data_IF_414185934504
#
_entry.id   IF_414185934504
#
_cell.length_a   1.000
_cell.length_b   1.000
_cell.length_c   1.000
_cell.angle_alpha   90.00
_cell.angle_beta   90.00
_cell.angle_gamma   90.00
#
_symmetry.space_group_name_H-M   'P 1'
#
loop_
_entity.id
_entity.type
_entity.pdbx_description
1 polymer ?
#
# COMPACT_ATOMS: atom_id res chain seq x y z
N UNK A 1 23.97 -6.29 -22.31
CA UNK A 1 22.31 -5.63 -22.24
C UNK A 1 22.34 -4.10 -21.28
N UNK A 2 23.12 -3.20 -21.69
CA UNK A 2 23.31 -1.71 -20.61
C UNK A 2 21.60 -1.43 -20.28
N UNK A 3 21.30 -1.55 -19.53
CA UNK A 3 19.70 -0.96 -18.50
C UNK A 3 20.35 0.72 -18.66
N UNK A 4 20.22 1.54 -19.30
CA UNK A 4 19.60 3.03 -18.63
C UNK A 4 19.28 3.01 -17.50
N UNK A 5 20.15 3.88 -16.90
CA UNK A 5 19.77 4.23 -15.43
C UNK A 5 18.04 5.12 -15.17
N UNK A 6 18.18 5.69 -16.19
CA UNK A 6 16.97 6.21 -16.52
C UNK A 6 15.68 5.36 -16.52
N UNK A 7 16.05 4.44 -17.38
CA UNK A 7 14.93 3.37 -17.82
C UNK A 7 14.56 2.61 -16.46
N UNK A 8 15.32 1.93 -15.93
CA UNK A 8 15.75 1.39 -14.40
C UNK A 8 14.66 2.27 -13.42
N UNK A 9 14.94 3.52 -13.17
CA UNK A 9 14.31 4.22 -12.62
C UNK A 9 12.74 4.23 -12.62
N UNK A 10 12.39 4.14 -13.85
CA UNK A 10 11.06 4.43 -14.34
C UNK A 10 10.47 2.76 -13.73
N UNK A 11 11.11 2.26 -13.99
CA UNK A 11 10.34 0.54 -13.66
C UNK A 11 10.54 0.81 -12.38
N UNK A 12 11.28 0.94 -12.01
CA UNK A 12 11.09 0.57 -10.31
C UNK A 12 9.92 1.83 -9.57
N UNK A 13 10.05 2.84 -10.25
CA UNK A 13 8.77 3.48 -9.96
C UNK A 13 7.67 3.22 -10.07
N UNK A 14 7.05 2.53 -11.21
CA UNK A 14 6.02 1.96 -11.54
C UNK A 14 5.76 0.85 -11.20
N UNK A 15 6.38 -0.39 -10.50
CA UNK A 15 6.65 -1.11 -9.20
C UNK A 15 6.34 -0.67 -7.98
N UNK A 16 6.75 0.41 -7.80
CA UNK A 16 6.59 1.14 -6.05
C UNK A 16 4.63 1.72 -6.17
N UNK A 17 4.42 2.65 -7.40
CA UNK A 17 2.73 2.33 -7.55
C UNK A 17 2.11 0.89 -7.33
N UNK A 18 2.37 -0.10 -8.40
CA UNK A 18 1.59 -1.31 -8.06
C UNK A 18 2.08 -1.82 -6.94
N UNK A 19 2.54 -2.12 -5.80
CA UNK A 19 3.05 -2.17 -4.52
C UNK A 19 1.70 -1.40 -3.40
N UNK A 20 1.95 -0.15 -4.04
CA UNK A 20 1.13 0.79 -2.65
C UNK A 20 -0.33 0.51 -3.24
N UNK A 21 -1.26 0.35 -4.29
CA UNK A 21 -2.36 -0.08 -4.75
C UNK A 21 -2.80 -2.00 -4.27
N UNK A 22 -1.36 -2.76 -4.20
CA UNK A 22 -1.65 -4.00 -3.63
C UNK A 22 -1.47 -3.35 -2.81
N UNK A 23 -1.11 -3.12 -1.78
CA UNK A 23 -1.03 -3.07 -0.15
C UNK A 23 -2.53 -2.66 0.26
N UNK A 24 -3.17 -1.42 -0.57
CA UNK A 24 -4.40 -1.49 -0.28
C UNK A 24 -5.63 -2.58 -0.31
N UNK A 25 -5.52 -2.69 -1.45
CA UNK A 25 -6.16 -3.91 -1.67
C UNK A 25 -5.79 -4.88 -1.31
N UNK A 26 -4.92 -5.57 -0.17
CA UNK A 26 -4.61 -6.43 0.19
C UNK A 26 -5.14 -6.35 2.21
N UNK A 27 -4.99 -5.09 2.85
CA UNK A 27 -5.33 -4.17 3.64
C UNK A 27 -6.49 -3.93 4.16
N UNK A 28 -7.21 -3.27 3.12
CA UNK A 28 -8.78 -3.28 3.21
C UNK A 28 -9.62 -4.99 2.95
N UNK A 29 -8.75 -5.30 2.29
CA UNK A 29 -9.69 -7.07 2.25
C UNK A 29 -9.73 -7.82 3.12
N UNK A 30 -8.40 -7.45 4.11
CA UNK A 30 -8.22 -8.73 5.73
C UNK A 30 -8.88 -7.45 6.53
N UNK A 31 -9.63 -6.69 6.17
CA UNK A 31 -10.46 -5.16 7.45
C UNK A 31 -9.08 -4.79 8.22
N UNK A 32 -8.11 -4.70 7.65
CA UNK A 32 -6.77 -4.24 8.66
C UNK A 32 -6.79 -2.62 8.83
N UNK A 33 -6.90 -2.32 9.93
CA UNK A 33 -7.29 -0.88 10.14
C UNK A 33 -6.73 -0.26 11.93
N UNK A 34 -6.83 0.68 12.39
CA UNK A 34 -6.50 1.29 13.28
C UNK A 34 -7.08 0.36 14.83
N UNK A 35 -5.96 0.35 15.70
CA UNK A 35 -6.20 -0.54 16.56
C UNK A 35 -5.92 -0.14 17.93
N UNK A 36 -6.93 -0.16 19.09
CA UNK A 36 -5.93 0.22 20.32
C UNK A 36 -4.83 -0.77 20.51
N UNK A 37 -4.93 -2.05 20.01
CA UNK A 37 -3.60 -2.78 20.94
C UNK A 37 -2.40 -2.96 19.56
N UNK A 38 -2.65 -2.55 18.36
CA UNK A 38 -2.04 -3.13 17.69
C UNK A 38 -0.36 -2.22 17.34
N UNK A 39 -0.69 -0.84 18.01
CA UNK A 39 0.70 0.27 18.36
C UNK A 39 0.85 0.65 17.41
N UNK A 40 1.78 1.88 16.99
CA UNK A 40 2.02 2.32 15.84
C UNK A 40 1.86 2.41 14.40
N UNK A 41 2.20 1.00 14.37
CA UNK A 41 1.90 -0.09 13.06
C UNK A 41 0.77 -0.37 12.74
N UNK A 42 -0.64 -0.63 13.56
CA UNK A 42 -2.01 -0.49 13.45
C UNK A 42 -2.76 0.62 12.55
N UNK A 43 -2.15 1.14 11.77
CA UNK A 43 -2.44 2.37 10.84
C UNK A 43 -3.67 1.80 9.77
N UNK A 44 -4.61 2.68 9.41
CA UNK A 44 -5.58 2.79 8.35
C UNK A 44 -4.56 1.91 7.24
N UNK A 45 -5.84 0.78 6.51
CA UNK A 45 -5.16 0.65 5.26
C UNK A 45 -5.18 1.45 4.19
N UNK A 46 -5.53 2.89 4.24
CA UNK A 46 -5.52 3.90 3.40
C UNK A 46 -4.11 4.36 3.78
N UNK A 47 -3.37 4.58 5.31
CA UNK A 47 -2.12 5.20 5.33
C UNK A 47 -1.09 4.07 4.69
N UNK A 48 -1.25 2.67 5.16
CA UNK A 48 -0.82 1.78 4.50
C UNK A 48 -0.33 1.97 2.92
N UNK A 49 -1.15 2.33 1.95
CA UNK A 49 -1.05 2.51 0.68
C UNK A 49 -0.14 3.64 0.43
N UNK A 50 -0.65 5.15 1.45
CA UNK A 50 -0.15 6.29 1.10
C UNK A 50 1.49 5.81 1.14
N UNK A 51 1.96 5.82 2.83
CA UNK A 51 3.12 5.63 3.29
C UNK A 51 3.93 4.72 1.96
N UNK A 52 3.75 3.14 1.17
CA UNK A 52 3.94 2.49 0.57
C UNK A 52 4.00 3.46 -1.21
N UNK A 53 3.22 4.88 -1.23
CA UNK A 53 3.51 5.25 -2.39
C UNK A 53 4.71 5.74 -2.04
N UNK A 54 4.80 6.78 -1.05
CA UNK A 54 5.85 7.65 -0.89
C UNK A 54 7.59 6.85 -0.50
N UNK A 55 7.24 5.55 0.30
CA UNK A 55 8.18 5.09 0.37
C UNK A 55 8.61 3.76 0.81
N UNK A 56 7.89 3.18 -0.49
CA UNK A 56 7.67 2.06 -1.06
C UNK A 56 8.92 0.80 -0.64
N UNK A 57 10.02 1.16 -1.02
CA UNK A 57 11.32 0.35 -0.65
C UNK A 57 11.36 -0.03 0.43
N UNK A 58 11.05 0.98 1.81
CA UNK A 58 10.74 0.86 3.08
C UNK A 58 9.72 0.14 3.90
N UNK A 59 8.37 0.84 3.30
CA UNK A 59 6.73 0.62 4.11
C UNK A 59 6.70 -0.52 3.47
N UNK A 60 6.68 -0.99 2.39
CA UNK A 60 5.94 -2.37 1.05
C UNK A 60 6.65 -3.82 2.09
N UNK A 61 8.38 -3.79 2.38
CA UNK A 61 9.08 -4.81 3.37
C UNK A 61 8.21 -4.98 4.42
N UNK A 62 7.76 -3.59 5.36
CA UNK A 62 7.30 -3.40 6.54
C UNK A 62 6.15 -4.26 6.63
N UNK A 63 5.59 -4.02 5.79
CA UNK A 63 4.07 -4.01 5.18
C UNK A 63 3.91 -5.86 5.13
N UNK A 64 4.68 -6.14 4.61
CA UNK A 64 5.21 -7.47 4.28
C UNK A 64 4.91 -8.53 5.70
N UNK A 65 6.63 -8.12 6.05
CA UNK A 65 6.71 -8.65 7.81
C UNK A 65 5.74 -8.84 8.73
N UNK A 66 5.05 -7.46 9.02
CA UNK A 66 3.87 -7.81 9.12
C UNK A 66 2.61 -7.70 9.01
N UNK A 67 2.67 -8.42 7.93
CA UNK A 67 0.94 -8.58 7.03
C UNK A 67 0.44 -9.58 8.19
N UNK A 68 1.05 -10.91 8.09
CA UNK A 68 0.15 -11.92 8.75
C UNK A 68 -0.29 -10.97 10.73
N UNK A 69 0.87 -10.79 11.34
CA UNK A 69 0.15 -9.89 12.62
C UNK A 69 -0.92 -8.68 12.26
N UNK A 70 -1.00 -8.75 11.60
CA UNK A 70 -1.80 -7.46 11.21
C UNK A 70 -3.42 -8.12 10.83
N UNK A 71 -3.27 -9.08 9.87
CA UNK A 71 -4.13 -9.64 9.60
C UNK A 71 -4.62 -10.78 10.92
N UNK A 72 -3.85 -11.40 11.68
CA UNK A 72 -4.73 -11.88 13.06
C UNK A 72 -5.23 -10.88 13.92
N UNK A 73 -4.71 -9.80 14.00
CA UNK A 73 -5.09 -8.84 14.43
C UNK A 73 -6.79 -8.13 14.06
N UNK A 74 -6.73 -7.98 12.69
CA UNK A 74 -7.82 -7.64 11.98
C UNK A 74 -9.19 -9.02 12.08
N UNK A 75 -8.97 -10.04 12.50
CA UNK A 75 -9.73 -11.31 13.18
C UNK A 75 -10.32 -10.88 14.31
N UNK A 76 -10.05 -10.07 15.22
CA UNK A 76 -10.19 -9.92 16.51
C UNK A 76 -10.76 -8.41 16.34
N UNK A 77 -10.39 -7.50 15.66
CA UNK A 77 -10.82 -5.86 15.59
C UNK A 77 -10.95 -5.13 14.24
N UNK A 78 -11.41 -6.25 13.15
CA UNK A 78 -12.04 -6.01 11.93
C UNK A 78 -12.61 -4.39 11.69
N UNK A 79 -11.70 -3.43 10.53
CA UNK A 79 -12.21 -2.27 10.26
C UNK A 79 -12.77 -2.62 8.82
N UNK A 80 -14.11 -2.51 8.80
CA UNK A 80 -14.61 -2.14 7.37
C UNK A 80 -14.13 -0.71 6.64
N UNK A 81 -13.84 -1.33 5.59
CA UNK A 81 -12.84 -0.69 4.31
C UNK A 81 -14.51 0.51 4.01
N UNK A 82 -14.46 1.67 4.19
CA UNK A 82 -15.34 2.56 3.60
C UNK A 82 -14.90 3.05 1.95
N UNK A 83 -15.67 2.60 1.38
CA UNK A 83 -15.85 3.17 0.16
C UNK A 83 -14.86 2.09 -1.06
N UNK A 84 -14.62 0.88 -0.44
CA UNK A 84 -12.90 0.61 -1.09
C UNK A 84 -13.03 0.65 -2.45
N UNK A 85 -13.94 0.44 -3.25
CA UNK A 85 -13.41 0.26 -4.91
C UNK A 85 -13.34 1.55 -5.18
N UNK A 86 -13.89 2.86 -4.68
CA UNK A 86 -13.73 4.15 -4.75
C UNK A 86 -12.27 4.32 -4.52
N UNK A 87 -11.82 4.33 -3.79
CA UNK A 87 -10.35 4.45 -3.08
C UNK A 87 -9.08 3.56 -4.23
N UNK A 88 -9.69 2.57 -4.35
CA UNK A 88 -8.76 1.56 -5.09
C UNK A 88 -8.58 2.51 -6.79
N UNK A 89 -9.81 3.09 -7.71
CA UNK A 89 -10.29 3.75 -8.37
C UNK A 89 -9.38 5.17 -8.49
N UNK A 90 -9.32 5.32 -7.15
CA UNK A 90 -8.54 6.85 -7.11
C UNK A 90 -7.03 6.56 -6.93
N UNK A 91 -6.44 5.38 -5.83
CA UNK A 91 -5.45 4.90 -5.74
C UNK A 91 -4.67 4.79 -7.39
N UNK A 92 -5.35 3.89 -8.42
CA UNK A 92 -5.19 3.82 -9.64
C UNK A 92 -4.76 5.06 -10.55
N UNK A 93 -5.60 5.66 -10.04
CA UNK A 93 -5.99 6.99 -11.61
C UNK A 93 -4.88 8.32 -10.99
N UNK A 94 -4.32 8.03 -9.56
CA UNK A 94 -2.67 9.05 -9.24
C UNK A 94 -1.82 8.22 -9.42
N UNK A 95 -2.03 6.11 -9.31
CA UNK A 95 -0.30 5.85 -10.12
C UNK A 95 -0.37 6.47 -11.53
N UNK A 96 -1.21 6.37 -12.45
CA UNK A 96 -1.06 6.32 -13.64
C UNK A 96 -1.27 8.17 -14.30
N UNK A 97 -1.56 8.97 -13.83
CA UNK A 97 -0.93 10.28 -13.36
C UNK A 97 0.47 10.62 -13.28
N UNK A 98 1.05 9.81 -11.80
CA UNK A 98 2.43 9.73 -11.14
C UNK A 98 3.01 9.22 -12.77
N UNK A 99 2.73 7.82 -13.04
CA UNK A 99 3.84 7.44 -13.92
C UNK A 99 3.81 8.18 -15.47
N UNK A 100 2.82 9.09 -15.80
CA UNK A 100 2.99 9.40 -17.29
C UNK A 100 3.54 11.18 -17.39
N UNK A 101 3.10 11.71 -16.24
CA UNK A 101 2.98 13.00 -16.02
C UNK A 101 4.25 13.56 -15.28
N UNK A 102 5.00 12.64 -14.43
CA UNK A 102 6.31 13.05 -13.70
C UNK A 102 7.61 13.11 -14.66
#
# INVERSE_FOLDING_TARGET
MNINLTVLGHILYIIGCLCSIWVYIDASGHKIGNTPEGGYLSISATWWAILSFILWIVVFPIYLIKRQKLIDLAKQYPVEPKARNLKIGLFSLVAIFLIFFK
#
